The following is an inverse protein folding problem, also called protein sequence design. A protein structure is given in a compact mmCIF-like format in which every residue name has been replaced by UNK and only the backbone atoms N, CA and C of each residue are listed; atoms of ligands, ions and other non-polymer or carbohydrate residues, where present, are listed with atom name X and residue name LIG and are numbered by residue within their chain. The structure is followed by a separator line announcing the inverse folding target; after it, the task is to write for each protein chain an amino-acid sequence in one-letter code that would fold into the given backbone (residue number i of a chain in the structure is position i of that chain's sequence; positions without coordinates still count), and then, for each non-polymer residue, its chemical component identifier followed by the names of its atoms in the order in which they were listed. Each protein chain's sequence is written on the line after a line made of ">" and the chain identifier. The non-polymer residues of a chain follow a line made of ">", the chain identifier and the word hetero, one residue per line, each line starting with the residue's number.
data_IF_839983837211
#
_entry.id   IF_839983837211
#
_cell.length_a   1.000
_cell.length_b   1.000
_cell.length_c   1.000
_cell.angle_alpha   90.00
_cell.angle_beta   90.00
_cell.angle_gamma   90.00
#
_symmetry.space_group_name_H-M   'P 1'
#
loop_
_entity.id
_entity.type
_entity.pdbx_description
1 polymer ?
#
# COMPACT_ATOMS: atom_id res chain seq x y z
N UNK A 1 -9.70 20.82 16.89
CA UNK A 1 -10.16 19.61 16.53
C UNK A 1 -10.09 19.51 15.51
N UNK A 2 -10.51 20.66 14.19
CA UNK A 2 -10.69 20.63 12.51
C UNK A 2 -9.30 20.47 11.99
N UNK A 3 -7.90 21.06 11.95
CA UNK A 3 -6.94 21.12 11.31
C UNK A 3 -6.25 20.05 10.47
N UNK A 4 -6.47 18.97 11.27
CA UNK A 4 -5.90 17.72 10.46
C UNK A 4 -7.09 17.22 10.10
N UNK A 5 -7.96 17.22 10.03
CA UNK A 5 -9.23 16.89 9.66
C UNK A 5 -9.56 17.39 8.46
N UNK A 6 -9.34 18.36 7.89
CA UNK A 6 -9.01 19.54 6.85
C UNK A 6 -8.05 18.42 5.86
N UNK A 7 -6.86 18.52 6.71
CA UNK A 7 -5.66 17.78 5.82
C UNK A 7 -5.97 16.50 5.44
N UNK A 8 -6.78 15.50 6.18
CA UNK A 8 -6.53 14.11 5.70
C UNK A 8 -8.19 14.28 4.75
N UNK A 9 -9.05 14.60 4.79
CA UNK A 9 -10.01 14.87 3.52
C UNK A 9 -8.78 15.94 2.13
N UNK A 10 -8.00 16.98 2.27
CA UNK A 10 -6.96 17.39 1.45
C UNK A 10 -6.66 16.22 0.53
N UNK A 11 -6.01 15.04 1.60
CA UNK A 11 -4.86 13.48 1.21
C UNK A 11 -6.23 13.22 0.15
N UNK A 12 -7.35 12.30 0.62
CA UNK A 12 -8.59 11.86 -0.06
C UNK A 12 -8.67 12.77 -1.01
N UNK A 13 -8.96 13.77 -1.32
CA UNK A 13 -9.01 14.86 -2.76
C UNK A 13 -7.95 14.38 -3.97
N UNK A 14 -6.99 14.58 -3.27
CA UNK A 14 -6.21 13.77 -4.51
C UNK A 14 -4.52 14.59 -4.10
N UNK A 15 -4.19 15.02 -2.56
CA UNK A 15 -3.01 15.79 -2.53
C UNK A 15 -2.08 14.50 -1.46
N UNK A 16 -1.87 13.49 -2.29
CA UNK A 16 -0.91 12.23 -1.80
C UNK A 16 0.84 12.73 -1.56
N UNK A 17 0.99 14.46 -2.14
CA UNK A 17 2.08 14.52 -1.76
C UNK A 17 2.23 14.72 0.07
N UNK A 18 1.65 15.58 0.17
CA UNK A 18 1.55 15.36 1.96
C UNK A 18 0.47 13.86 2.95
N UNK A 19 0.77 13.30 2.43
CA UNK A 19 -0.09 12.04 3.04
C UNK A 19 0.71 11.35 4.41
N UNK A 20 1.92 11.56 4.20
CA UNK A 20 3.01 10.85 4.97
C UNK A 20 2.70 11.61 6.52
N UNK A 21 3.35 12.90 5.91
CA UNK A 21 3.02 14.11 6.93
C UNK A 21 1.74 14.41 8.05
N UNK A 22 0.40 14.60 7.30
CA UNK A 22 -0.61 14.47 7.86
C UNK A 22 -0.48 13.04 8.60
N UNK A 23 -0.82 12.09 7.97
CA UNK A 23 0.01 10.59 9.28
C UNK A 23 0.27 10.77 10.51
N UNK A 24 1.61 11.19 10.17
CA UNK A 24 2.60 11.81 11.16
C UNK A 24 1.84 12.67 12.15
N UNK A 25 1.32 14.12 12.29
CA UNK A 25 0.75 14.80 12.58
C UNK A 25 -1.08 14.54 13.19
N UNK A 26 -1.32 13.30 12.77
CA UNK A 26 -2.60 12.75 13.38
C UNK A 26 -2.17 11.93 14.39
N UNK A 27 -1.33 11.55 14.42
CA UNK A 27 -1.02 10.66 15.92
C UNK A 27 -0.93 11.29 17.18
N UNK A 28 -0.74 12.95 17.10
CA UNK A 28 -0.31 13.83 18.09
C UNK A 28 -1.60 14.81 18.68
N UNK A 29 -2.73 14.14 17.92
CA UNK A 29 -3.87 14.73 18.36
C UNK A 29 -4.75 14.13 19.63
N UNK A 30 -4.40 13.32 19.92
CA UNK A 30 -4.86 13.29 22.02
C UNK A 30 -3.70 14.25 22.91
N UNK A 31 -2.42 14.39 22.55
CA UNK A 31 -1.64 15.74 23.07
C UNK A 31 -0.78 16.44 22.25
N UNK A 32 -1.26 17.22 21.45
CA UNK A 32 -0.86 18.23 20.11
C UNK A 32 0.46 19.21 21.51
N UNK A 33 1.46 19.02 21.10
CA UNK A 33 2.82 20.30 21.43
C UNK A 33 2.99 21.57 20.66
N UNK A 34 3.03 22.40 21.16
CA UNK A 34 3.92 23.96 20.13
C UNK A 34 4.54 22.92 18.64
N UNK A 35 5.54 22.24 18.99
CA UNK A 35 6.29 21.80 17.82
C UNK A 35 5.63 21.30 16.72
N UNK A 36 4.56 20.68 17.38
CA UNK A 36 3.29 19.81 16.22
C UNK A 36 2.67 21.09 15.49
N UNK A 37 2.13 22.01 16.04
CA UNK A 37 1.29 23.14 15.79
C UNK A 37 2.09 23.98 14.72
N UNK A 38 3.11 23.97 14.71
CA UNK A 38 3.95 24.53 13.71
C UNK A 38 4.48 23.72 12.62
N UNK A 39 4.52 22.57 12.93
CA UNK A 39 4.48 21.77 11.57
C UNK A 39 3.49 21.37 10.41
N UNK A 40 2.33 21.64 11.36
CA UNK A 40 0.63 21.74 10.85
C UNK A 40 0.85 23.23 10.03
N UNK A 41 1.04 23.83 10.65
CA UNK A 41 0.94 25.39 9.60
C UNK A 41 2.40 25.63 8.49
N UNK A 42 3.25 24.55 8.89
CA UNK A 42 4.47 24.40 7.74
C UNK A 42 3.85 23.77 6.74
N UNK A 43 2.96 22.52 6.67
CA UNK A 43 2.13 21.90 5.76
C UNK A 43 0.88 22.68 5.41
N UNK A 44 -0.01 23.60 5.80
CA UNK A 44 -0.51 24.97 5.34
C UNK A 44 0.21 25.83 4.21
N UNK A 45 1.74 26.35 4.80
CA UNK A 45 2.15 27.24 4.25
C UNK A 45 2.80 26.50 2.53
N UNK A 46 2.93 24.94 2.71
CA UNK A 46 3.38 24.26 1.72
C UNK A 46 2.26 24.32 0.97
N UNK A 47 1.15 24.04 1.11
CA UNK A 47 -0.55 23.77 0.27
C UNK A 47 -0.61 25.10 -0.25
N UNK A 48 -0.31 26.57 0.26
CA UNK A 48 -0.35 27.83 -0.46
C UNK A 48 0.14 27.86 -1.68
N UNK A 49 2.07 27.77 -1.07
CA UNK A 49 2.87 27.73 -1.88
C UNK A 49 3.20 27.03 -3.21
N UNK A 50 2.18 25.53 -3.14
CA UNK A 50 2.46 24.80 -4.02
C UNK A 50 0.63 23.97 -4.40
N UNK A 51 -0.28 25.26 -4.82
CA UNK A 51 -1.63 24.83 -5.30
C UNK A 51 -1.35 24.15 -6.52
N UNK A 52 -0.64 23.64 -7.42
CA UNK A 52 -0.78 23.03 -8.26
C UNK A 52 -0.21 21.63 -8.19
N UNK A 53 -0.57 20.45 -7.45
CA UNK A 53 -0.77 19.00 -7.60
C UNK A 53 -1.79 18.02 -7.86
N UNK A 54 -1.21 18.10 -9.52
CA UNK A 54 -2.58 17.27 -10.30
C UNK A 54 -2.14 16.10 -10.44
N UNK A 55 -3.31 14.92 -10.47
CA UNK A 55 -3.25 13.85 -10.37
C UNK A 55 -3.06 13.43 -11.90
N UNK A 56 -2.27 12.79 -12.35
CA UNK A 56 -2.14 12.18 -13.98
C UNK A 56 -2.93 10.75 -13.64
N UNK A 57 -4.19 11.07 -14.15
CA UNK A 57 -4.82 9.95 -14.84
C UNK A 57 -5.02 9.39 -16.24
N UNK A 58 -3.45 8.50 -16.41
CA UNK A 58 -2.98 7.88 -17.88
C UNK A 58 -3.48 6.73 -17.52
N UNK A 59 -4.20 6.10 -18.66
CA UNK A 59 -4.90 4.71 -19.38
C UNK A 59 -3.57 3.89 -20.18
N UNK A 60 -2.60 4.78 -20.72
CA UNK A 60 -1.52 3.74 -21.20
C UNK A 60 -1.28 2.47 -20.14
N UNK A 61 -0.91 1.58 -20.80
CA UNK A 61 -0.34 0.24 -19.88
C UNK A 61 1.16 0.55 -19.44
N UNK A 62 1.42 0.23 -18.50
CA UNK A 62 2.64 0.35 -17.72
C UNK A 62 3.71 -0.25 -18.38
N UNK A 63 4.59 -0.37 -19.20
CA UNK A 63 5.38 -1.15 -19.39
C UNK A 63 6.50 -1.96 -18.52
N UNK A 64 6.08 -2.79 -18.15
CA UNK A 64 6.76 -3.95 -16.71
C UNK A 64 7.29 -4.83 -17.93
N UNK A 65 8.67 -4.83 -16.90
CA UNK A 65 9.65 -6.39 -17.66
C UNK A 65 8.54 -7.66 -16.98
N UNK A 66 9.13 -8.59 -17.40
CA UNK A 66 8.31 -9.66 -17.48
C UNK A 66 8.91 -10.46 -16.05
N UNK A 67 7.90 -10.03 -14.95
CA UNK A 67 7.96 -10.67 -13.72
C UNK A 67 7.60 -11.74 -13.58
N UNK A 68 8.51 -13.24 -13.02
CA UNK A 68 8.16 -14.36 -12.88
C UNK A 68 7.13 -14.89 -12.46
N UNK A 69 5.75 -15.37 -12.53
CA UNK A 69 4.55 -15.86 -12.60
C UNK A 69 5.03 -17.22 -11.25
N UNK A 70 4.53 -16.66 -10.04
CA UNK A 70 5.17 -17.66 -8.60
C UNK A 70 3.57 -18.30 -8.47
N UNK A 71 3.51 -19.62 -8.92
CA UNK A 71 2.60 -20.44 -8.95
C UNK A 71 2.07 -21.32 -7.10
N UNK A 72 2.14 -20.68 -6.65
CA UNK A 72 1.41 -20.60 -5.26
C UNK A 72 0.60 -21.57 -5.27
N UNK A 73 -0.43 -22.35 -5.90
CA UNK A 73 -1.59 -22.63 -6.15
C UNK A 73 -1.34 -24.72 -4.97
N UNK A 74 0.27 -24.77 -5.27
CA UNK A 74 0.25 -26.37 -4.77
C UNK A 74 0.50 -26.15 -3.40
N UNK A 75 1.38 -25.70 -2.63
CA UNK A 75 1.24 -24.97 -1.17
C UNK A 75 0.17 -24.75 -0.67
N UNK A 76 -0.88 -23.64 -1.12
CA UNK A 76 -1.92 -22.84 -0.53
C UNK A 76 -3.28 -23.36 -1.50
N UNK A 77 -3.50 -24.94 -1.26
CA UNK A 77 -4.75 -25.04 -2.36
C UNK A 77 -6.27 -25.08 -1.95
N UNK A 78 -6.34 -24.45 -0.69
CA UNK A 78 -6.90 -23.68 0.08
C UNK A 78 -7.76 -22.68 -0.02
N UNK A 79 -6.58 -22.04 -0.36
CA UNK A 79 -6.61 -20.50 -0.53
C UNK A 79 -7.15 -20.43 -2.18
N UNK A 80 -8.13 -19.44 -2.22
CA UNK A 80 -9.14 -18.74 -3.41
C UNK A 80 -9.58 -17.79 -3.34
N UNK A 81 -9.42 -16.63 -4.20
CA UNK A 81 -9.43 -15.70 -4.87
C UNK A 81 -11.43 -15.39 -4.23
N UNK A 82 -11.34 -14.31 -3.67
CA UNK A 82 -13.27 -13.99 -3.03
C UNK A 82 -13.58 -13.43 -4.11
N UNK A 83 -14.39 -14.13 -5.00
CA UNK A 83 -15.11 -13.77 -5.91
C UNK A 83 -16.39 -12.42 -5.91
N UNK A 84 -17.11 -11.52 -6.14
CA UNK A 84 -18.05 -11.19 -5.71
C UNK A 84 -19.51 -12.26 -6.29
N UNK A 85 -20.54 -12.28 -5.49
CA UNK A 85 -21.96 -13.34 -5.67
C UNK A 85 -22.04 -12.76 -7.33
N UNK A 86 -22.36 -11.35 -6.82
CA UNK A 86 -23.26 -10.53 -8.03
C UNK A 86 -22.39 -9.66 -8.89
N UNK A 87 -21.50 -10.28 -9.26
CA UNK A 87 -20.20 -9.19 -10.24
C UNK A 87 -21.33 -9.30 -11.82
N UNK A 88 -21.16 -8.02 -12.43
CA UNK A 88 -21.59 -7.98 -13.38
C UNK A 88 -20.45 -8.57 -14.54
N UNK A 89 -21.23 -8.93 -15.71
CA UNK A 89 -20.06 -9.32 -16.99
C UNK A 89 -18.78 -8.39 -17.26
N UNK A 90 -17.45 -8.03 -16.69
CA UNK A 90 -16.62 -7.72 -17.63
C UNK A 90 -16.68 -7.39 -18.91
N UNK A 91 -16.52 -5.76 -19.02
CA UNK A 91 -16.70 -5.49 -19.95
C UNK A 91 -15.28 -4.00 -20.24
N UNK A 92 -15.03 -3.75 -21.84
CA UNK A 92 -13.92 -2.97 -21.95
C UNK A 92 -12.47 -3.71 -21.62
N UNK A 93 -11.40 -2.86 -21.91
CA UNK A 93 -10.22 -3.47 -21.64
C UNK A 93 -9.50 -3.95 -20.43
N UNK A 94 -8.91 -5.20 -19.93
CA UNK A 94 -8.48 -5.07 -18.84
C UNK A 94 -7.78 -4.05 -18.23
N UNK A 95 -7.56 -3.68 -17.19
CA UNK A 95 -6.55 -2.99 -16.64
C UNK A 95 -5.45 -3.61 -15.74
N UNK A 96 -4.09 -2.84 -16.15
CA UNK A 96 -3.37 -3.74 -14.82
C UNK A 96 -3.36 -2.90 -13.49
N UNK A 97 -2.98 -3.64 -12.60
CA UNK A 97 -2.48 -3.24 -11.35
C UNK A 97 -0.97 -3.18 -10.90
N UNK A 98 -0.65 -2.23 -10.59
CA UNK A 98 0.82 -2.03 -10.52
C UNK A 98 0.60 -1.46 -8.81
N UNK A 99 1.70 -2.67 -7.63
CA UNK A 99 1.36 -1.60 -6.27
C UNK A 99 2.72 -1.32 -6.06
N UNK A 100 3.21 -0.31 -5.31
CA UNK A 100 4.41 -0.07 -4.80
C UNK A 100 4.14 0.06 -3.12
N UNK A 101 5.20 -0.51 -2.25
CA UNK A 101 5.16 -0.89 -0.85
C UNK A 101 6.60 -0.25 -0.43
N UNK A 102 6.45 0.27 0.64
CA UNK A 102 7.80 1.32 1.52
C UNK A 102 7.07 0.83 2.61
N UNK A 103 8.46 0.82 3.53
CA UNK A 103 8.31 0.57 4.91
C UNK A 103 9.45 1.22 5.77
N UNK A 104 8.99 2.43 6.17
CA UNK A 104 10.28 3.71 6.38
C UNK A 104 10.89 3.00 7.69
N UNK A 105 12.27 2.46 8.03
CA UNK A 105 12.82 2.04 9.14
C UNK A 105 13.37 2.72 10.08
N UNK A 106 12.38 2.69 11.62
CA UNK A 106 13.03 3.61 12.62
C UNK A 106 12.65 4.96 12.32
N UNK A 107 11.75 5.53 12.01
CA UNK A 107 12.28 6.95 11.41
C UNK A 107 11.38 8.19 12.54
N UNK A 108 11.28 7.58 14.05
CA UNK A 108 10.45 8.24 14.81
C UNK A 108 11.78 7.60 16.24
N UNK A 109 12.66 8.59 16.12
CA UNK A 109 13.45 8.10 17.58
C UNK A 109 12.76 8.14 18.57
N UNK A 110 11.72 8.42 19.00
CA UNK A 110 11.22 8.56 20.45
C UNK A 110 9.83 7.16 20.70
N UNK A 111 9.55 6.50 19.34
CA UNK A 111 9.02 5.51 19.37
C UNK A 111 9.49 4.68 17.82
N UNK A 112 10.32 3.52 18.21
CA UNK A 112 10.77 3.14 16.75
C UNK A 112 10.33 2.32 16.38
N UNK A 113 8.62 2.46 16.11
CA UNK A 113 8.07 1.65 14.79
C UNK A 113 8.35 2.82 13.57
N UNK A 114 7.96 1.99 12.45
CA UNK A 114 8.35 1.87 11.37
C UNK A 114 7.06 2.09 11.22
N UNK A 115 6.63 2.35 9.55
CA UNK A 115 5.46 3.68 8.86
C UNK A 115 5.58 2.82 7.03
N UNK A 116 4.46 2.68 6.97
CA UNK A 116 4.23 1.73 5.58
C UNK A 116 3.67 2.75 5.30
N UNK A 117 4.00 2.92 3.86
CA UNK A 117 3.47 3.57 2.40
C UNK A 117 3.20 2.71 1.15
N UNK A 118 2.12 2.62 1.34
CA UNK A 118 1.18 2.09 -0.41
C UNK A 118 1.05 2.66 -1.70
N UNK A 119 1.31 2.89 -2.36
CA UNK A 119 0.93 3.28 -3.86
C UNK A 119 0.46 2.29 -4.10
N UNK A 120 -1.04 2.41 -4.91
CA UNK A 120 -1.54 1.28 -6.33
C UNK A 120 -1.76 2.10 -7.29
N UNK A 121 -1.53 1.76 -8.21
CA UNK A 121 -1.89 2.62 -9.38
C UNK A 121 -2.57 1.32 -10.46
N UNK A 122 -3.70 1.85 -11.30
CA UNK A 122 -4.29 1.24 -12.49
C UNK A 122 -3.80 1.91 -13.30
N UNK A 123 -2.90 1.03 -14.36
CA UNK A 123 -2.12 1.56 -15.11
C UNK A 123 -1.01 2.23 -14.86
N UNK A 124 -1.24 3.17 -15.32
CA UNK A 124 -0.65 4.51 -14.94
C UNK A 124 -1.56 5.65 -13.78
N UNK A 125 -2.62 5.38 -13.84
CA UNK A 125 -3.13 6.07 -12.71
C UNK A 125 -3.08 5.78 -11.17
N UNK A 126 -2.70 6.85 -10.62
CA UNK A 126 -2.81 6.64 -8.75
C UNK A 126 -4.23 6.15 -8.28
N UNK A 127 -4.48 5.30 -8.05
CA UNK A 127 -5.97 5.08 -7.28
C UNK A 127 -5.96 4.92 -5.73
N UNK A 128 -5.38 4.36 -5.23
CA UNK A 128 -4.89 4.26 -3.68
C UNK A 128 -3.27 4.43 -2.98
N UNK A 129 -3.58 5.62 -2.13
CA UNK A 129 -2.15 5.73 -1.54
C UNK A 129 -2.63 5.93 0.12
N UNK A 130 -1.44 5.24 0.88
CA UNK A 130 -1.98 4.61 2.10
C UNK A 130 -0.96 4.83 2.87
N UNK A 131 -0.94 5.63 4.04
CA UNK A 131 0.42 6.03 5.06
C UNK A 131 -0.10 6.04 6.57
N UNK A 132 0.64 4.76 7.22
CA UNK A 132 0.02 4.28 8.51
C UNK A 132 1.30 4.12 9.23
N UNK A 133 1.61 4.33 10.38
CA UNK A 133 2.13 3.74 11.38
C UNK A 133 1.69 2.53 12.25
N UNK A 134 3.12 1.53 11.61
CA UNK A 134 3.14 0.08 12.59
C UNK A 134 2.92 0.02 14.17
N UNK A 135 2.20 -0.76 14.19
CA UNK A 135 1.50 -0.64 15.55
C UNK A 135 2.52 -1.95 16.31
N UNK A 136 3.11 -2.58 15.43
CA UNK A 136 4.27 -3.70 16.10
C UNK A 136 6.16 -2.84 15.79
N UNK A 137 6.48 -2.84 16.86
CA UNK A 137 8.00 -2.55 16.62
C UNK A 137 8.59 -3.56 16.07
N UNK A 138 8.79 -3.35 14.94
CA UNK A 138 10.18 -4.61 14.33
C UNK A 138 11.59 -4.57 14.42
N UNK A 139 12.37 -4.89 15.03
CA UNK A 139 13.44 -5.37 15.20
C UNK A 139 14.72 -4.94 13.84
N UNK A 140 13.43 -5.56 12.66
CA UNK A 140 14.37 -5.41 10.99
C UNK A 140 13.69 -4.78 10.02
N UNK A 141 14.24 -4.38 9.19
CA UNK A 141 13.56 -3.80 7.95
C UNK A 141 12.58 -5.27 7.14
N UNK A 142 13.43 -6.33 7.26
CA UNK A 142 12.35 -7.51 6.58
C UNK A 142 11.42 -7.85 7.12
N UNK A 143 10.94 -7.09 8.29
CA UNK A 143 9.83 -7.37 8.98
C UNK A 143 8.99 -6.70 9.04
N UNK A 144 9.38 -5.28 9.10
CA UNK A 144 8.40 -3.92 8.82
C UNK A 144 8.05 -3.80 7.45
N UNK A 145 8.73 -4.46 6.76
CA UNK A 145 8.52 -4.02 4.69
C UNK A 145 7.80 -5.66 4.58
N UNK A 146 7.82 -6.88 5.16
CA UNK A 146 6.69 -7.79 5.16
C UNK A 146 5.83 -7.25 6.00
N UNK A 147 5.23 -6.85 6.95
CA UNK A 147 4.21 -6.17 7.30
C UNK A 147 3.38 -5.08 6.70
N UNK A 148 4.23 -4.24 5.93
CA UNK A 148 3.87 -3.00 5.11
C UNK A 148 2.89 -3.95 3.83
N UNK A 149 3.51 -5.10 2.94
CA UNK A 149 3.28 -5.81 2.20
C UNK A 149 2.47 -6.11 2.93
N UNK A 150 1.86 -6.82 3.35
CA UNK A 150 0.58 -7.50 3.97
C UNK A 150 -0.80 -6.34 4.28
N UNK A 151 -0.29 -5.22 4.55
CA UNK A 151 -1.28 -4.23 4.30
C UNK A 151 -1.82 -4.20 2.65
N UNK A 152 -0.56 -3.86 2.04
CA UNK A 152 -0.68 -3.81 0.52
C UNK A 152 -1.79 -4.70 -0.21
N UNK A 153 -1.15 -6.49 0.31
CA UNK A 153 -2.14 -7.25 -0.20
C UNK A 153 -3.53 -7.14 -0.28
N UNK A 154 -3.97 -6.67 1.11
CA UNK A 154 -5.81 -6.22 2.31
C UNK A 154 -5.86 -4.59 0.92
N UNK A 155 -5.58 -4.08 0.96
CA UNK A 155 -5.93 -2.97 -0.19
C UNK A 155 -5.98 -2.99 -1.32
N UNK A 156 -5.06 -4.39 -2.18
CA UNK A 156 -5.61 -4.84 -3.41
C UNK A 156 -6.29 -5.55 -3.74
N UNK A 157 -6.65 -6.30 -2.49
CA UNK A 157 -7.98 -7.67 -2.68
C UNK A 157 -9.05 -6.75 -2.34
N UNK A 158 -9.22 -5.61 -1.64
CA UNK A 158 -10.37 -4.44 -1.61
C UNK A 158 -11.02 -4.09 -2.72
N UNK A 159 -9.21 -3.88 -3.40
CA UNK A 159 -9.30 -2.47 -4.92
C UNK A 159 -10.25 -4.00 -5.90
N UNK A 160 -9.71 -4.75 -6.20
CA UNK A 160 -9.62 -5.81 -7.13
C UNK A 160 -10.98 -6.22 -6.84
N UNK A 161 -11.95 -6.53 -6.02
CA UNK A 161 -13.35 -6.87 -5.65
C UNK A 161 -14.32 -5.78 -5.63
N UNK A 162 -13.51 -4.52 -5.70
CA UNK A 162 -14.58 -3.08 -6.05
C UNK A 162 -14.95 -3.01 -7.69
N UNK A 163 -13.34 -3.12 -8.08
CA UNK A 163 -13.16 -3.33 -9.95
C UNK A 163 -13.97 -4.35 -10.65
N UNK A 164 -14.46 -5.93 -9.92
CA UNK A 164 -15.09 -6.74 -10.31
C UNK A 164 -16.34 -6.48 -10.24
N UNK A 165 -16.53 -5.73 -8.74
CA UNK A 165 -18.29 -5.47 -8.67
C UNK A 165 -18.40 -4.42 -10.14
N UNK A 166 -17.65 -3.78 -10.45
CA UNK A 166 -18.01 -2.80 -11.37
C UNK A 166 -18.04 -2.94 -12.39
N UNK A 167 -17.77 -4.57 -13.24
CA UNK A 167 -17.30 -5.00 -14.51
C UNK A 167 -16.43 -4.87 -15.07
N UNK A 168 -14.91 -4.23 -14.45
CA UNK A 168 -13.74 -4.19 -14.94
C UNK A 168 -13.13 -5.23 -15.26
N UNK A 169 -12.84 -5.82 -15.96
CA UNK A 169 -11.85 -6.98 -16.70
C UNK A 169 -9.91 -6.59 -16.22
N UNK A 170 -9.51 -7.18 -15.48
CA UNK A 170 -8.35 -7.17 -14.73
C UNK A 170 -6.94 -8.13 -15.56
N UNK A 171 -6.01 -7.68 -15.85
CA UNK A 171 -5.17 -8.03 -16.58
C UNK A 171 -4.50 -9.16 -15.52
N UNK A 172 -4.58 -9.97 -15.36
CA UNK A 172 -4.21 -10.92 -14.24
C UNK A 172 -3.83 -10.57 -12.86
N UNK A 173 -2.25 -10.60 -12.41
CA UNK A 173 -1.80 -10.50 -11.07
C UNK A 173 -1.54 -9.24 -11.10
N UNK A 174 -1.48 -8.60 -9.90
CA UNK A 174 -1.38 -6.94 -9.83
C UNK A 174 0.31 -7.07 -9.40
N UNK A 175 1.35 -6.65 -10.09
CA UNK A 175 2.78 -6.28 -9.94
C UNK A 175 3.22 -5.74 -8.87
N UNK A 176 3.51 -6.46 -7.87
CA UNK A 176 4.04 -5.80 -6.39
C UNK A 176 5.89 -5.56 -6.71
N UNK A 177 5.46 -4.16 -6.76
CA UNK A 177 7.16 -3.33 -6.45
C UNK A 177 7.41 -3.21 -5.11
N UNK A 178 8.66 -3.63 -4.23
CA UNK A 178 9.31 -3.96 -3.09
C UNK A 178 10.89 -3.47 -3.33
N UNK A 179 11.81 -2.52 -2.87
CA UNK A 179 13.13 -2.29 -2.63
C UNK A 179 14.43 -3.44 -1.78
N UNK A 180 13.46 -3.95 -1.53
CA UNK A 180 14.16 -4.69 -0.56
C UNK A 180 13.59 -6.14 -1.28
N UNK A 181 15.10 -6.48 -1.97
CA UNK A 181 15.42 -7.76 -2.29
C UNK A 181 15.35 -9.19 -1.57
N UNK A 182 15.14 -8.94 -0.56
CA UNK A 182 14.99 -9.89 0.80
C UNK A 182 13.51 -10.44 0.81
N UNK A 183 12.74 -9.33 0.76
CA UNK A 183 10.95 -9.51 1.01
C UNK A 183 10.81 -10.02 -0.33
N UNK A 184 11.27 -9.81 -1.70
CA UNK A 184 11.11 -10.08 -3.04
C UNK A 184 11.18 -12.18 -2.87
N UNK A 185 12.54 -11.91 -2.70
CA UNK A 185 12.91 -13.54 -2.48
C UNK A 185 11.95 -14.34 -1.68
N UNK A 186 11.65 -13.63 -0.36
CA UNK A 186 10.82 -14.31 0.21
C UNK A 186 9.23 -14.54 0.24
N UNK A 187 9.11 -13.45 -0.61
CA UNK A 187 7.83 -13.39 -1.76
C UNK A 187 7.42 -14.57 -2.62
N UNK A 188 8.57 -14.61 -3.54
CA UNK A 188 8.52 -15.00 -4.84
C UNK A 188 9.01 -16.36 -5.09
N UNK A 189 10.34 -16.90 -4.36
CA UNK A 189 10.81 -18.05 -4.10
C UNK A 189 9.95 -19.26 -3.32
N UNK A 190 9.40 -20.04 -3.18
CA UNK A 190 9.10 -21.43 -3.06
C UNK A 190 9.88 -21.76 -1.79
N UNK A 191 11.43 -22.17 -2.07
CA UNK A 191 12.68 -22.61 -1.66
C UNK A 191 13.11 -21.95 0.21
N UNK A 192 12.14 -20.63 -0.15
CA UNK A 192 12.37 -19.17 0.74
C UNK A 192 11.82 -19.97 2.27
N UNK A 193 12.79 -20.08 3.18
CA UNK A 193 12.25 -20.86 4.71
C UNK A 193 12.42 -19.42 5.50
N UNK A 194 10.99 -18.82 6.44
CA UNK A 194 11.20 -18.31 7.10
C UNK A 194 11.37 -18.18 8.95
N UNK A 195 12.93 -17.33 8.85
CA UNK A 195 13.39 -18.04 9.81
C UNK A 195 12.88 -17.18 11.37
N UNK A 196 11.80 -16.50 11.32
CA UNK A 196 11.27 -15.46 12.28
C UNK A 196 9.74 -15.64 12.80
N UNK A 197 9.36 -16.27 13.78
CA UNK A 197 8.15 -16.97 14.09
C UNK A 197 6.97 -16.13 13.95
N UNK A 198 7.36 -14.34 14.37
CA UNK A 198 6.43 -13.41 14.59
C UNK A 198 5.85 -13.04 13.21
N UNK A 199 6.61 -13.03 11.96
CA UNK A 199 6.07 -12.78 10.56
C UNK A 199 5.44 -13.89 9.89
N UNK A 200 5.06 -15.11 10.57
CA UNK A 200 4.59 -15.98 9.66
C UNK A 200 3.05 -16.12 9.10
N UNK A 201 2.52 -15.91 10.02
CA UNK A 201 1.12 -15.53 9.11
C UNK A 201 1.37 -14.55 8.13
N UNK A 202 1.69 -13.28 8.43
CA UNK A 202 1.85 -12.32 7.34
C UNK A 202 2.65 -12.73 6.11
N UNK A 203 3.50 -13.68 6.16
CA UNK A 203 4.25 -14.49 5.03
C UNK A 203 3.20 -15.52 4.69
N UNK A 204 3.07 -16.19 5.12
CA UNK A 204 1.59 -16.83 4.46
C UNK A 204 0.49 -16.16 3.60
N UNK A 205 0.12 -15.46 4.48
CA UNK A 205 -1.34 -14.53 4.12
C UNK A 205 -0.93 -14.20 2.70
N UNK A 206 0.63 -13.48 2.69
CA UNK A 206 0.91 -12.24 1.38
C UNK A 206 1.44 -13.69 0.17
N UNK A 207 1.87 -14.80 0.27
CA UNK A 207 1.98 -15.89 0.01
C UNK A 207 0.76 -16.59 -0.85
N UNK A 208 -0.47 -17.08 -0.19
CA UNK A 208 -1.82 -17.33 -0.65
C UNK A 208 -2.42 -16.48 -1.10
N UNK A 209 -2.26 -15.24 -1.06
CA UNK A 209 -2.72 -14.88 -2.58
C UNK A 209 -2.37 -14.28 -3.93
N UNK A 210 -2.99 -15.36 -4.47
CA UNK A 210 -3.18 -15.31 -5.60
C UNK A 210 -2.98 -13.96 -6.68
N UNK A 211 -3.19 -12.49 -5.93
CA UNK A 211 -3.33 -11.46 -6.57
C UNK A 211 -2.25 -10.77 -6.69
N UNK A 212 -0.41 -11.45 -6.12
CA UNK A 212 0.24 -10.65 -6.26
C UNK A 212 1.37 -11.63 -6.76
#
# INVERSE_FOLDING_TARGET
>A
MQLIGILRWLVELGRMDVCAEVSMMSWYNAMPRVGHFHAVLHLFGYLETHPSCEIVMDSAYMALTDIPKSEWHEFYPWAKEVLPPDMPEALGRAVKIVMFVDASYASNLVTPQSRTGVLILLNHAPIVWYSKKQNAVETSSFGSEFAALKTGVELVEGLVYKLQMMGVPIDGHCHTLVDNNSVVMNASRQESVLKKKSNSVAYHYVRSSDLI
#
